data_IF_446639889482
#
_entry.id   IF_446639889482
#
_cell.length_a   1.000
_cell.length_b   1.000
_cell.length_c   1.000
_cell.angle_alpha   90.00
_cell.angle_beta   90.00
_cell.angle_gamma   90.00
#
_symmetry.space_group_name_H-M   'P 1'
#
loop_
_entity.id
_entity.type
_entity.pdbx_description
1 polymer ?
#
# COMPACT_ATOMS: atom_id res chain seq x y z
N UNK A 1 22.03 -33.24 31.90
CA UNK A 1 21.40 -34.06 30.99
C UNK A 1 21.52 -33.07 29.55
N UNK A 2 22.57 -33.33 28.89
CA UNK A 2 22.35 -32.31 27.86
C UNK A 2 21.43 -32.39 26.97
N UNK A 3 21.20 -31.53 25.85
CA UNK A 3 19.74 -31.59 25.64
C UNK A 3 20.12 -31.65 23.70
N UNK A 4 20.16 -33.45 24.00
CA UNK A 4 20.82 -34.07 22.89
C UNK A 4 19.73 -34.40 21.65
N UNK A 5 18.68 -34.05 21.97
CA UNK A 5 17.53 -34.66 20.84
C UNK A 5 16.69 -33.39 20.56
N UNK A 6 16.73 -31.83 20.61
CA UNK A 6 16.36 -30.76 20.17
C UNK A 6 16.80 -29.98 19.49
N UNK A 7 16.51 -30.66 18.48
CA UNK A 7 17.30 -30.14 16.79
C UNK A 7 16.59 -30.74 15.71
N UNK A 8 15.38 -31.22 15.81
CA UNK A 8 14.65 -31.37 14.90
C UNK A 8 13.97 -29.93 14.09
N UNK A 9 14.03 -29.27 12.92
CA UNK A 9 14.07 -28.47 12.67
C UNK A 9 12.60 -28.26 12.48
N UNK A 10 11.34 -29.48 12.79
CA UNK A 10 9.96 -29.59 11.88
C UNK A 10 9.78 -29.07 13.22
N UNK A 11 10.19 -29.32 14.35
CA UNK A 11 9.48 -29.62 15.81
C UNK A 11 10.20 -28.47 16.80
N UNK A 12 11.50 -28.29 16.46
CA UNK A 12 12.25 -27.36 17.25
C UNK A 12 12.54 -26.19 17.05
N UNK A 13 11.51 -25.59 16.69
CA UNK A 13 11.54 -23.49 16.58
C UNK A 13 12.10 -23.34 17.86
N UNK A 14 12.96 -21.93 16.85
CA UNK A 14 13.13 -21.15 17.87
C UNK A 14 12.21 -19.89 17.73
N UNK A 15 12.23 -18.93 19.08
CA UNK A 15 11.08 -17.75 18.67
C UNK A 15 12.25 -16.93 19.29
N UNK A 16 12.49 -15.60 18.53
CA UNK A 16 13.57 -14.77 18.80
C UNK A 16 12.64 -13.38 18.96
N UNK A 17 12.54 -12.95 20.18
CA UNK A 17 11.65 -11.85 20.49
C UNK A 17 12.32 -10.39 20.85
N UNK A 18 11.75 -9.64 21.10
CA UNK A 18 12.47 -8.04 21.02
C UNK A 18 13.18 -7.77 20.50
N UNK A 19 12.46 -8.21 18.78
CA UNK A 19 13.54 -7.26 17.64
C UNK A 19 12.82 -5.74 17.55
N UNK A 20 13.51 -5.33 17.53
CA UNK A 20 13.09 -3.41 17.17
C UNK A 20 13.82 -3.33 16.26
N UNK A 21 13.89 -3.38 14.92
CA UNK A 21 14.49 -3.10 13.77
C UNK A 21 14.51 -3.82 12.65
N UNK A 22 14.01 -3.69 11.55
CA UNK A 22 14.57 -4.79 10.28
C UNK A 22 15.57 -5.28 10.26
N UNK A 23 16.55 -4.18 10.74
CA UNK A 23 18.46 -4.80 10.77
C UNK A 23 18.66 -5.59 11.36
N UNK A 24 18.04 -5.85 12.69
CA UNK A 24 18.34 -6.87 13.53
C UNK A 24 17.28 -8.54 13.49
N UNK A 25 16.30 -8.59 12.56
CA UNK A 25 16.22 -9.30 11.79
C UNK A 25 17.42 -10.24 10.66
N UNK A 26 17.54 -9.19 9.92
CA UNK A 26 18.71 -9.64 8.98
C UNK A 26 20.50 -9.66 9.88
N UNK A 27 20.69 -9.30 11.08
CA UNK A 27 21.59 -9.79 11.35
C UNK A 27 21.33 -11.62 12.12
N UNK A 28 20.32 -11.76 12.35
CA UNK A 28 20.05 -13.37 13.06
C UNK A 28 19.85 -13.97 12.02
N UNK A 29 19.19 -13.69 10.71
CA UNK A 29 19.21 -14.20 9.59
C UNK A 29 20.67 -14.67 9.58
N UNK A 30 21.37 -13.35 8.70
CA UNK A 30 22.67 -13.55 8.48
C UNK A 30 23.74 -14.71 8.91
N UNK A 31 23.52 -14.36 10.64
CA UNK A 31 24.39 -15.13 11.62
C UNK A 31 24.12 -16.95 11.73
N UNK A 32 22.69 -16.77 11.34
CA UNK A 32 22.18 -18.71 11.60
C UNK A 32 22.45 -19.39 10.51
N UNK A 33 22.44 -18.34 8.78
CA UNK A 33 23.25 -18.39 7.27
C UNK A 33 24.96 -19.07 7.28
N UNK A 34 25.60 -18.04 8.37
CA UNK A 34 27.05 -18.08 8.33
C UNK A 34 26.95 -19.67 9.41
N UNK A 35 26.16 -19.95 10.27
CA UNK A 35 26.60 -20.99 10.92
C UNK A 35 26.19 -22.43 10.34
N UNK A 36 25.51 -21.97 8.97
CA UNK A 36 25.09 -23.17 8.02
C UNK A 36 24.06 -24.33 8.32
N UNK A 37 22.76 -23.26 9.01
CA UNK A 37 21.59 -23.27 8.36
C UNK A 37 20.60 -22.40 7.68
N UNK A 38 19.53 -22.66 7.45
CA UNK A 38 18.77 -21.94 6.71
C UNK A 38 17.76 -21.44 8.06
N UNK A 39 17.76 -19.83 7.65
CA UNK A 39 16.83 -19.73 9.04
C UNK A 39 15.01 -19.55 9.25
N UNK A 40 14.69 -20.07 8.18
CA UNK A 40 13.28 -20.11 7.49
C UNK A 40 12.99 -21.93 8.34
N UNK A 41 13.94 -22.60 8.21
CA UNK A 41 13.53 -23.99 8.87
C UNK A 41 13.70 -23.74 10.36
N UNK A 42 14.44 -22.87 11.37
CA UNK A 42 14.45 -23.33 13.04
C UNK A 42 13.74 -22.00 13.16
N UNK A 43 13.82 -20.38 12.33
CA UNK A 43 13.63 -19.19 13.44
C UNK A 43 11.78 -18.53 13.35
N UNK A 44 11.52 -18.35 14.10
CA UNK A 44 10.18 -17.59 14.31
C UNK A 44 10.24 -15.94 15.05
N UNK A 45 9.87 -15.04 14.37
CA UNK A 45 9.46 -13.84 14.88
C UNK A 45 8.55 -13.23 15.32
N UNK A 46 8.87 -13.07 17.03
CA UNK A 46 8.15 -11.79 17.51
C UNK A 46 8.02 -10.57 17.38
N UNK A 47 7.35 -10.24 16.23
CA UNK A 47 7.69 -8.68 16.00
C UNK A 47 6.40 -7.74 16.37
N UNK A 48 6.12 -7.94 17.27
CA UNK A 48 4.72 -7.10 18.26
C UNK A 48 5.06 -5.17 18.08
N UNK A 49 6.12 -4.76 18.92
CA UNK A 49 6.50 -3.25 18.59
C UNK A 49 6.82 -2.67 17.06
N UNK A 50 7.50 -3.59 16.62
CA UNK A 50 8.31 -3.58 15.20
C UNK A 50 6.60 -3.18 14.39
N UNK A 51 5.85 -4.36 14.17
CA UNK A 51 4.72 -4.07 13.27
C UNK A 51 3.37 -3.17 13.56
N UNK A 52 3.30 -3.63 15.20
CA UNK A 52 2.14 -2.10 15.47
C UNK A 52 2.42 -0.91 16.19
N UNK A 53 3.37 -0.96 16.08
CA UNK A 53 3.54 0.46 17.54
C UNK A 53 4.57 1.72 16.37
N UNK A 54 5.92 0.91 16.31
CA UNK A 54 7.18 1.92 15.56
C UNK A 54 6.96 2.51 14.43
N UNK A 55 7.18 3.35 13.67
CA UNK A 55 6.76 4.35 12.61
C UNK A 55 5.43 4.06 12.45
N UNK A 56 4.41 4.04 13.00
CA UNK A 56 3.42 4.08 12.38
C UNK A 56 2.61 5.21 12.93
N UNK A 57 2.96 6.56 12.47
CA UNK A 57 2.19 7.61 12.34
C UNK A 57 1.45 8.01 10.96
N UNK A 58 0.43 9.10 11.32
CA UNK A 58 -0.11 9.59 9.80
C UNK A 58 1.07 9.57 9.04
N UNK A 59 1.98 10.90 9.00
CA UNK A 59 3.21 11.48 8.19
C UNK A 59 3.74 10.56 7.78
N UNK A 60 3.80 9.18 8.43
CA UNK A 60 4.85 8.10 7.71
C UNK A 60 4.04 7.80 6.53
N UNK A 61 2.56 7.63 6.60
CA UNK A 61 1.75 7.85 5.22
C UNK A 61 1.39 8.43 4.17
N UNK A 62 1.90 9.61 4.81
CA UNK A 62 1.65 11.14 4.08
C UNK A 62 -0.21 10.87 3.34
N UNK A 63 -0.77 10.41 4.25
CA UNK A 63 -2.13 10.36 3.77
C UNK A 63 -2.63 11.93 3.65
N UNK A 64 -3.24 12.31 3.24
CA UNK A 64 -4.27 13.43 2.76
C UNK A 64 -5.62 13.91 2.99
N UNK A 65 -6.69 14.23 2.84
CA UNK A 65 -7.95 14.30 2.14
C UNK A 65 -8.11 15.57 1.32
N UNK A 66 -8.32 15.09 0.01
CA UNK A 66 -8.56 16.39 -0.68
C UNK A 66 -9.96 17.04 -1.21
N UNK A 67 -10.29 17.59 -1.49
CA UNK A 67 -11.42 18.01 -2.56
C UNK A 67 -11.19 18.50 -3.71
N UNK A 68 -11.49 16.86 -4.74
CA UNK A 68 -10.77 17.21 -6.30
C UNK A 68 -12.32 17.27 -7.56
N UNK A 69 -13.37 17.43 -6.76
CA UNK A 69 -14.41 17.93 -7.80
C UNK A 69 -15.21 18.34 -6.65
N UNK A 70 -16.30 18.93 -7.70
CA UNK A 70 -17.68 19.26 -6.51
C UNK A 70 -18.49 19.22 -8.06
N UNK A 71 -19.72 19.12 -7.86
CA UNK A 71 -20.75 18.54 -8.77
C UNK A 71 -19.84 17.78 -10.02
N UNK A 72 -19.95 18.20 -11.30
CA UNK A 72 -19.33 17.99 -12.30
C UNK A 72 -18.15 18.99 -12.56
N UNK A 73 -17.87 19.74 -11.94
CA UNK A 73 -16.52 20.84 -12.02
C UNK A 73 -15.35 20.08 -11.40
N UNK A 74 -13.76 19.80 -11.99
CA UNK A 74 -12.58 19.26 -11.12
C UNK A 74 -12.44 20.77 -10.22
N UNK A 75 -11.59 20.30 -9.40
CA UNK A 75 -11.36 21.53 -8.08
C UNK A 75 -9.45 20.94 -7.17
N UNK A 76 -8.63 22.31 -7.42
CA UNK A 76 -7.32 21.96 -7.09
C UNK A 76 -7.56 23.19 -6.08
N UNK A 77 -5.98 22.84 -5.91
CA UNK A 77 -5.21 23.73 -4.82
C UNK A 77 -4.16 23.98 -5.29
N UNK A 78 -3.26 25.14 -5.85
CA UNK A 78 -2.23 25.95 -6.07
C UNK A 78 -1.23 25.52 -4.40
N UNK A 79 0.22 24.98 -4.99
CA UNK A 79 1.24 24.34 -4.28
C UNK A 79 2.16 25.79 -4.64
N UNK A 80 3.34 26.08 -3.94
CA UNK A 80 4.34 26.38 -3.99
C UNK A 80 4.85 25.54 -4.47
N UNK A 81 4.60 24.13 -4.25
CA UNK A 81 5.34 22.57 -4.58
C UNK A 81 4.31 22.07 -6.02
N UNK A 82 4.99 21.74 -6.91
CA UNK A 82 4.35 21.63 -7.96
C UNK A 82 3.56 20.00 -7.59
N UNK A 83 4.57 19.28 -7.15
CA UNK A 83 4.31 17.78 -7.19
C UNK A 83 3.31 17.56 -5.87
N UNK A 84 2.80 18.81 -4.91
CA UNK A 84 2.07 18.48 -3.87
C UNK A 84 0.64 19.29 -4.25
N UNK A 85 0.27 19.70 -5.48
CA UNK A 85 -0.82 20.22 -6.20
C UNK A 85 -1.74 18.58 -5.90
N UNK A 86 -3.04 19.04 -5.56
CA UNK A 86 -4.12 17.72 -5.72
C UNK A 86 -4.43 17.01 -7.15
N UNK A 87 -4.20 15.84 -7.80
CA UNK A 87 -4.92 15.83 -8.98
C UNK A 87 -6.61 16.24 -9.29
N UNK A 88 -6.91 16.65 -10.03
CA UNK A 88 -7.93 17.07 -9.70
C UNK A 88 -9.05 16.43 -10.36
N UNK A 89 -10.61 16.34 -10.35
CA UNK A 89 -11.88 15.25 -10.63
C UNK A 89 -12.24 14.39 -10.05
N UNK A 90 -12.69 13.32 -10.55
CA UNK A 90 -13.42 12.18 -10.09
C UNK A 90 -11.94 10.85 -10.67
N UNK A 91 -11.60 10.50 -9.39
CA UNK A 91 -10.56 9.58 -9.79
C UNK A 91 -10.92 8.04 -9.51
N UNK A 92 -10.50 7.21 -10.54
CA UNK A 92 -9.59 5.93 -10.08
C UNK A 92 -8.11 6.14 -10.40
N UNK A 93 -7.78 4.34 -10.19
CA UNK A 93 -6.12 4.11 -10.35
C UNK A 93 -6.60 2.71 -11.07
N UNK A 94 -6.04 2.57 -12.32
CA UNK A 94 -5.62 1.63 -13.25
C UNK A 94 -3.96 0.91 -12.99
N UNK A 95 -4.19 -0.57 -13.03
CA UNK A 95 -2.93 -1.88 -13.70
C UNK A 95 -3.43 -1.72 -15.32
N UNK A 96 -2.36 -1.40 -15.58
CA UNK A 96 -1.93 -1.58 -17.00
C UNK A 96 -0.63 -1.28 -17.47
N UNK A 97 0.10 -2.47 -18.90
CA UNK A 97 1.25 -2.25 -19.17
C UNK A 97 2.46 -1.63 -18.16
N UNK A 98 1.92 -2.79 -16.43
CA UNK A 98 3.39 -2.56 -15.58
C UNK A 98 3.15 -1.10 -15.37
N UNK A 99 2.13 -0.47 -15.20
CA UNK A 99 2.46 1.01 -14.23
C UNK A 99 0.53 1.28 -13.78
N UNK A 100 0.81 1.73 -12.81
CA UNK A 100 -0.13 2.54 -12.07
C UNK A 100 -0.27 4.03 -12.68
N UNK A 101 -1.80 3.86 -13.22
CA UNK A 101 -2.35 5.06 -14.30
C UNK A 101 -3.53 5.60 -13.06
N UNK A 102 -3.27 6.94 -12.87
CA UNK A 102 -4.12 7.39 -12.18
C UNK A 102 -5.23 7.88 -13.32
N UNK A 103 -6.60 7.75 -13.46
CA UNK A 103 -7.75 7.93 -14.53
C UNK A 103 -8.88 8.33 -14.12
N UNK A 104 -9.10 9.47 -14.83
CA UNK A 104 -10.85 10.04 -14.33
C UNK A 104 -12.16 8.71 -14.59
N UNK A 105 -12.91 8.71 -13.47
CA UNK A 105 -13.81 7.44 -13.48
C UNK A 105 -14.78 7.69 -14.55
N UNK A 106 -14.75 8.43 -15.83
CA UNK A 106 -15.83 8.51 -17.40
C UNK A 106 -14.70 8.19 -18.38
N UNK A 107 -13.02 7.99 -18.13
CA UNK A 107 -12.29 7.13 -18.85
C UNK A 107 -12.63 5.75 -19.45
N UNK A 108 -12.48 5.20 -20.63
CA UNK A 108 -12.71 3.84 -20.95
C UNK A 108 -11.73 3.03 -20.19
N UNK A 109 -12.19 2.07 -19.77
CA UNK A 109 -11.23 1.21 -19.01
C UNK A 109 -10.65 0.32 -19.59
N UNK A 110 -9.30 0.34 -19.73
CA UNK A 110 -8.07 -0.35 -20.04
C UNK A 110 -7.53 -1.31 -19.89
N UNK A 111 -7.36 -1.32 -18.50
CA UNK A 111 -6.89 -2.26 -17.69
C UNK A 111 -7.69 -2.66 -16.08
N UNK A 112 -7.08 -2.68 -15.25
CA UNK A 112 -7.78 -3.12 -13.71
C UNK A 112 -7.83 -2.02 -12.77
N UNK A 113 -8.99 -1.79 -12.71
CA UNK A 113 -9.43 -0.39 -11.65
C UNK A 113 -9.10 -1.21 -10.26
N UNK A 114 -8.55 -0.29 -9.61
CA UNK A 114 -8.37 -0.47 -8.04
C UNK A 114 -9.34 0.04 -7.39
N UNK A 115 -9.56 1.13 -7.55
CA UNK A 115 -10.97 1.86 -6.45
C UNK A 115 -12.00 1.19 -6.59
N UNK A 116 -13.01 1.05 -6.02
CA UNK A 116 -14.42 0.14 -5.99
C UNK A 116 -15.21 0.46 -5.19
N UNK A 117 -16.35 0.54 -5.31
CA UNK A 117 -17.49 1.32 -3.90
C UNK A 117 -17.33 0.10 -3.16
N UNK A 118 -17.18 0.59 -2.10
CA UNK A 118 -17.21 0.03 -0.67
C UNK A 118 -18.57 0.60 -0.01
N UNK A 119 -19.03 1.61 0.23
CA UNK A 119 -20.47 2.34 0.82
C UNK A 119 -21.59 2.48 -0.36
N UNK A 120 -22.53 2.15 -0.73
CA UNK A 120 -23.74 2.98 -1.37
C UNK A 120 -24.80 3.37 -0.71
N UNK A 121 -25.17 4.53 -0.47
CA UNK A 121 -26.62 5.74 0.28
C UNK A 121 -26.43 5.44 1.59
N UNK A 122 -24.90 5.20 2.26
CA UNK A 122 -25.34 5.06 3.46
C UNK A 122 -24.90 3.14 4.37
N UNK A 123 -25.31 2.45 3.00
CA UNK A 123 -24.63 1.05 3.14
C UNK A 123 -23.71 0.47 3.04
N UNK A 124 -23.06 -0.62 3.76
CA UNK A 124 -21.77 -1.34 3.15
C UNK A 124 -22.82 -2.21 2.08
N UNK A 125 -21.90 -2.41 0.52
CA UNK A 125 -21.94 -3.11 -0.63
C UNK A 125 -21.84 -4.98 -0.08
N UNK A 126 -20.79 -5.06 0.77
CA UNK A 126 -20.48 -5.94 0.89
C UNK A 126 -20.74 -6.85 1.79
N UNK A 127 -21.05 -8.40 1.92
CA UNK A 127 -21.73 -8.92 3.04
C UNK A 127 -20.41 -10.09 3.50
N UNK A 128 -19.39 -9.39 3.35
CA UNK A 128 -18.87 -10.44 3.68
C UNK A 128 -18.34 -10.40 5.20
N UNK A 129 -18.47 -11.86 6.16
CA UNK A 129 -17.90 -11.61 7.60
C UNK A 129 -16.28 -11.43 7.69
N UNK A 130 -16.08 -11.16 8.97
CA UNK A 130 -15.09 -10.55 8.95
C UNK A 130 -13.77 -11.62 8.64
N UNK A 131 -14.22 -12.90 9.12
CA UNK A 131 -13.06 -13.93 8.74
C UNK A 131 -12.85 -13.81 7.40
N UNK A 132 -13.88 -14.31 6.28
CA UNK A 132 -13.86 -14.21 5.19
C UNK A 132 -13.34 -13.08 4.56
N UNK A 133 -13.42 -12.01 4.98
CA UNK A 133 -12.86 -10.13 4.18
C UNK A 133 -11.35 -10.53 4.93
N UNK A 134 -10.84 -11.08 6.00
CA UNK A 134 -9.56 -11.06 6.38
C UNK A 134 -8.52 -11.67 5.45
N UNK A 135 -9.26 -13.21 4.94
CA UNK A 135 -8.82 -14.75 4.21
C UNK A 135 -8.72 -13.59 3.26
N UNK A 136 -9.41 -13.07 2.35
CA UNK A 136 -9.20 -12.56 0.77
C UNK A 136 -8.46 -11.07 1.21
N UNK A 137 -8.08 -10.32 1.98
CA UNK A 137 -7.26 -9.46 2.05
C UNK A 137 -5.90 -9.93 2.14
N UNK A 138 -5.53 -11.04 2.92
CA UNK A 138 -4.24 -11.58 2.60
C UNK A 138 -4.06 -12.26 1.36
N UNK A 139 -4.58 -13.10 0.93
CA UNK A 139 -4.07 -13.75 -0.58
C UNK A 139 -4.13 -12.64 -1.47
N UNK A 140 -5.01 -11.59 -1.23
CA UNK A 140 -4.90 -10.53 -2.29
C UNK A 140 -3.43 -9.53 -2.25
N UNK A 141 -2.84 -9.59 -1.28
CA UNK A 141 -1.74 -9.13 -0.75
C UNK A 141 -1.04 -9.60 -1.28
N UNK A 142 -0.61 -11.02 -1.17
CA UNK A 142 0.25 -11.79 -1.67
C UNK A 142 0.48 -11.77 -3.51
N UNK A 143 -1.03 -11.73 -4.04
CA UNK A 143 -1.16 -11.50 -5.48
C UNK A 143 -0.80 -10.39 -6.09
N UNK A 144 -1.00 -9.24 -5.05
CA UNK A 144 -0.84 -7.65 -5.42
C UNK A 144 0.38 -7.47 -5.14
N UNK A 145 1.31 -7.81 -4.27
CA UNK A 145 2.49 -7.02 -3.32
C UNK A 145 3.23 -6.35 -4.21
N UNK A 146 3.88 -7.03 -5.67
CA UNK A 146 4.69 -6.41 -6.53
C UNK A 146 4.07 -5.00 -6.83
N UNK A 147 2.56 -4.82 -7.17
CA UNK A 147 2.43 -3.52 -7.81
C UNK A 147 2.47 -2.65 -7.09
N UNK A 148 3.05 -2.57 -5.86
CA UNK A 148 3.66 -1.64 -5.15
C UNK A 148 5.08 -0.84 -5.63
N UNK A 149 5.39 -1.36 -6.43
CA UNK A 149 6.68 -1.00 -6.90
C UNK A 149 6.77 -0.25 -8.58
N UNK A 150 5.15 -0.42 -8.94
CA UNK A 150 5.18 -0.36 -10.30
C UNK A 150 4.99 1.24 -10.69
N UNK A 151 6.00 1.77 -11.68
CA UNK A 151 5.96 3.32 -12.03
C UNK A 151 4.40 3.65 -11.83
N UNK A 152 4.23 4.97 -10.79
CA UNK A 152 3.25 5.96 -11.26
C UNK A 152 2.83 7.08 -12.82
N UNK A 153 2.18 7.04 -13.05
CA UNK A 153 1.64 8.64 -13.60
C UNK A 153 0.41 8.83 -14.11
N UNK A 154 -0.15 9.99 -14.23
CA UNK A 154 -1.48 10.54 -15.27
C UNK A 154 -1.59 9.96 -16.22
N UNK A 155 -2.70 9.78 -16.69
CA UNK A 155 -3.59 9.46 -17.92
C UNK A 155 -3.56 10.96 -18.63
N UNK A 156 -3.21 10.75 -19.96
CA UNK A 156 -3.50 12.22 -20.70
C UNK A 156 -4.64 12.85 -20.67
N UNK A 157 -5.72 12.51 -20.41
CA UNK A 157 -6.80 13.07 -20.20
C UNK A 157 -6.60 13.72 -18.68
N UNK A 158 -6.11 12.85 -17.57
CA UNK A 158 -6.25 13.47 -16.47
C UNK A 158 -4.97 15.03 -16.52
N UNK A 159 -4.19 14.81 -16.99
CA UNK A 159 -3.23 15.63 -17.23
C UNK A 159 -3.83 16.97 -17.98
N UNK A 160 -4.23 16.63 -18.71
CA UNK A 160 -5.01 17.89 -19.39
C UNK A 160 -6.06 18.72 -18.57
N UNK A 161 -6.76 17.95 -18.02
CA UNK A 161 -8.10 18.46 -16.72
C UNK A 161 -7.03 18.88 -15.66
N UNK A 162 -5.91 18.47 -14.96
CA UNK A 162 -4.82 19.21 -13.94
C UNK A 162 -3.98 20.25 -14.54
N UNK A 163 -3.96 19.83 -15.82
CA UNK A 163 -3.37 21.77 -16.52
C UNK A 163 -4.84 22.61 -16.73
N UNK A 164 -5.51 22.26 -16.92
CA UNK A 164 -6.64 23.54 -17.12
C UNK A 164 -7.15 23.83 -15.55
N UNK A 165 -7.70 23.32 -14.91
CA UNK A 165 -7.49 23.50 -13.41
C UNK A 165 -6.53 24.92 -12.92
N UNK A 166 -5.47 23.93 -13.09
CA UNK A 166 -4.08 25.42 -12.79
C UNK A 166 -4.07 26.62 -13.53
N UNK A 167 -4.32 26.77 -14.68
CA UNK A 167 -4.45 27.66 -15.35
C UNK A 167 -5.54 28.64 -15.51
N UNK A 168 -6.72 27.72 -14.75
CA UNK A 168 -8.46 29.06 -14.53
C UNK A 168 -7.59 29.07 -13.19
N UNK A 169 -6.90 28.84 -12.17
CA UNK A 169 -6.20 29.77 -10.81
C UNK A 169 -5.06 30.67 -11.29
N UNK A 170 -4.52 30.59 -12.55
CA UNK A 170 -3.31 31.29 -12.31
C UNK A 170 -3.99 33.03 -13.20
N UNK A 171 -5.26 32.36 -14.09
CA UNK A 171 -5.58 33.46 -14.89
C UNK A 171 -6.51 34.75 -13.98
N UNK A 172 -7.24 33.92 -12.75
CA UNK A 172 -8.09 34.30 -11.87
C UNK A 172 -7.17 35.25 -10.67
N UNK A 173 -6.11 35.30 -11.00
CA UNK A 173 -5.20 35.86 -10.06
C UNK A 173 -4.91 37.51 -10.61
#
# INVERSE_FOLDING_TARGET
>A
MKEHDMLDPKLDKIVVADISTVEDVRRVEEAVANAGFDPKDFIQYGLGGLLVARNKTRDALSAAYKLTQVEDDPTGKLSNDIDKEPIPGDLNIEIRNDERVVVQEFEEIQGERLLKPVYENGNLVYDDNDIAAVDIARKRLIETFDAVYLPSRESEVTKEIHQKVRERFINDM
#
